data_IF_165002031113
#
_entry.id   IF_165002031113
#
_cell.length_a   1.000
_cell.length_b   1.000
_cell.length_c   1.000
_cell.angle_alpha   90.00
_cell.angle_beta   90.00
_cell.angle_gamma   90.00
#
_symmetry.space_group_name_H-M   'P 1'
#
loop_
_entity.id
_entity.type
_entity.pdbx_description
1 polymer ?
#
# COMPACT_ATOMS: atom_id res chain seq x y z
N UNK A 1 9.03 -29.29 33.50
CA UNK A 1 9.85 -27.93 33.03
C UNK A 1 10.14 -28.07 31.89
N UNK A 2 10.40 -27.23 31.08
CA UNK A 2 10.07 -25.71 31.50
C UNK A 2 9.01 -25.37 30.12
N UNK A 3 8.66 -24.10 30.51
CA UNK A 3 6.97 -23.36 29.88
C UNK A 3 7.09 -23.09 28.45
N UNK A 4 6.25 -22.93 28.13
CA UNK A 4 5.55 -22.32 26.69
C UNK A 4 6.00 -20.72 26.41
N UNK A 5 6.57 -20.59 25.02
CA UNK A 5 5.67 -19.05 24.62
C UNK A 5 5.81 -19.16 23.24
N UNK A 6 4.92 -19.62 22.74
CA UNK A 6 3.81 -19.33 21.52
C UNK A 6 3.16 -17.83 21.53
N UNK A 7 4.52 -16.88 21.20
CA UNK A 7 3.77 -15.13 20.74
C UNK A 7 2.34 -15.30 20.09
N UNK A 8 1.17 -15.06 21.24
CA UNK A 8 0.04 -14.98 21.28
C UNK A 8 0.07 -14.16 20.20
N UNK A 9 -0.64 -14.43 19.13
CA UNK A 9 -0.72 -13.19 17.90
C UNK A 9 -1.26 -12.26 18.57
N UNK A 10 -0.78 -10.85 18.73
CA UNK A 10 -1.10 -9.52 19.53
C UNK A 10 -2.46 -9.45 18.21
N UNK A 11 -3.56 -9.24 18.90
CA UNK A 11 -5.00 -8.88 17.96
C UNK A 11 -4.19 -7.30 17.99
N UNK A 12 -3.50 -6.93 16.45
CA UNK A 12 -3.83 -5.97 16.13
C UNK A 12 -4.64 -5.42 16.51
N UNK A 13 -5.29 -5.16 17.49
CA UNK A 13 -6.56 -3.72 17.57
C UNK A 13 -6.22 -2.83 16.57
N UNK A 14 -7.14 -2.49 15.65
CA UNK A 14 -6.73 -1.24 14.69
C UNK A 14 -6.45 -0.33 15.27
N UNK A 15 -4.90 -0.05 15.19
CA UNK A 15 -4.16 0.81 15.88
C UNK A 15 -4.65 2.10 15.57
N UNK A 16 -5.61 2.92 15.84
CA UNK A 16 -6.00 4.50 15.76
C UNK A 16 -5.13 4.71 14.78
N UNK A 17 -5.32 4.63 13.32
CA UNK A 17 -4.02 4.78 12.20
C UNK A 17 -3.82 6.17 11.97
N UNK A 18 -2.49 5.79 12.45
CA UNK A 18 -1.50 6.71 12.83
C UNK A 18 -1.76 7.89 11.52
N UNK A 19 -1.65 9.16 11.40
CA UNK A 19 -1.92 9.88 10.29
C UNK A 19 -0.70 9.52 9.46
N UNK A 20 -1.82 9.17 8.15
CA UNK A 20 -0.44 8.38 7.65
C UNK A 20 0.22 9.93 6.87
N UNK A 21 1.47 9.17 6.59
CA UNK A 21 2.87 10.07 6.53
C UNK A 21 2.64 10.47 5.45
N UNK A 22 2.44 12.19 5.46
CA UNK A 22 2.00 12.81 4.34
C UNK A 22 3.23 12.52 3.09
N UNK A 23 2.70 11.69 2.24
CA UNK A 23 3.15 11.38 0.77
C UNK A 23 4.07 13.05 0.46
N UNK A 24 5.02 12.86 -0.15
CA UNK A 24 5.74 14.25 -0.85
C UNK A 24 5.52 14.13 -2.38
N UNK A 25 4.92 15.23 -3.08
CA UNK A 25 4.81 15.43 -4.13
C UNK A 25 5.49 15.25 -5.32
N UNK A 26 6.99 15.81 -4.92
CA UNK A 26 8.13 14.90 -5.67
C UNK A 26 8.47 13.50 -5.49
N UNK A 27 7.81 12.77 -4.56
CA UNK A 27 7.87 11.02 -4.54
C UNK A 27 6.83 10.74 -5.59
N UNK A 28 6.22 11.39 -5.88
CA UNK A 28 4.60 11.29 -6.24
C UNK A 28 5.13 11.20 -8.15
N UNK A 29 5.66 12.28 -8.42
CA UNK A 29 5.92 12.60 -9.67
C UNK A 29 7.37 11.82 -10.29
N UNK A 30 8.27 11.12 -9.24
CA UNK A 30 9.02 9.67 -9.48
C UNK A 30 8.39 8.92 -9.94
N UNK A 31 7.39 8.28 -8.77
CA UNK A 31 6.92 7.14 -8.91
C UNK A 31 5.99 7.43 -10.21
N UNK A 32 5.15 8.19 -11.17
CA UNK A 32 4.37 8.31 -12.07
C UNK A 32 5.75 8.27 -13.16
N UNK A 33 6.27 8.97 -12.85
CA UNK A 33 7.29 9.34 -14.29
C UNK A 33 8.04 7.60 -14.61
N UNK A 34 8.32 7.23 -13.51
CA UNK A 34 9.00 5.48 -13.93
C UNK A 34 7.57 4.63 -14.12
N UNK A 35 6.83 4.99 -13.79
CA UNK A 35 5.46 3.97 -14.25
C UNK A 35 5.37 4.37 -16.24
N UNK A 36 5.21 5.90 -15.99
CA UNK A 36 5.48 6.22 -17.49
C UNK A 36 5.83 5.53 -18.67
N UNK A 37 7.41 5.45 -17.86
CA UNK A 37 8.84 4.98 -18.63
C UNK A 37 8.40 3.37 -19.14
N UNK A 38 7.61 2.67 -18.02
CA UNK A 38 7.55 1.09 -18.11
C UNK A 38 6.39 0.75 -19.35
N UNK A 39 5.39 1.84 -19.97
CA UNK A 39 4.46 1.91 -20.19
C UNK A 39 3.33 1.60 -19.20
N UNK A 40 3.68 1.63 -18.09
CA UNK A 40 2.37 1.61 -17.14
C UNK A 40 1.62 2.87 -16.88
N UNK A 41 0.54 2.41 -17.33
CA UNK A 41 -0.99 3.77 -17.31
C UNK A 41 -1.64 3.37 -15.68
N UNK A 42 -1.10 4.52 -14.89
CA UNK A 42 -1.14 4.16 -13.35
C UNK A 42 -2.75 4.61 -13.09
N UNK A 43 -3.41 5.53 -14.15
CA UNK A 43 -5.32 6.11 -14.10
C UNK A 43 -5.93 5.24 -15.08
N UNK A 44 -7.21 5.73 -15.21
CA UNK A 44 -7.81 5.64 -16.27
C UNK A 44 -8.34 4.02 -16.61
N UNK A 45 -9.60 4.00 -17.41
CA UNK A 45 -9.94 2.82 -17.81
C UNK A 45 -9.16 2.02 -18.39
N UNK A 46 -8.97 0.69 -18.49
CA UNK A 46 -7.74 -0.28 -18.52
C UNK A 46 -6.36 -0.05 -17.58
N UNK A 47 -6.15 1.12 -17.08
CA UNK A 47 -5.30 1.57 -16.50
C UNK A 47 -5.06 0.49 -14.91
N UNK A 48 -4.18 0.46 -14.50
CA UNK A 48 -3.73 0.08 -13.28
C UNK A 48 -4.64 0.03 -11.68
N UNK A 49 -5.20 1.17 -11.74
CA UNK A 49 -5.59 1.60 -10.71
C UNK A 49 -7.23 1.28 -10.68
N UNK A 50 -7.61 0.89 -12.00
CA UNK A 50 -8.66 0.22 -12.23
C UNK A 50 -8.82 -1.13 -11.87
N UNK A 51 -7.53 -1.91 -12.95
CA UNK A 51 -7.58 -3.43 -12.33
C UNK A 51 -7.07 -3.99 -10.73
N UNK A 52 -7.09 -2.83 -9.99
CA UNK A 52 -6.69 -3.26 -8.83
C UNK A 52 -8.41 -2.48 -7.67
N UNK A 53 -8.73 -1.76 -8.15
CA UNK A 53 -10.00 -1.46 -7.77
C UNK A 53 -11.15 -2.21 -8.39
N UNK A 54 -11.10 -2.85 -9.15
CA UNK A 54 -12.50 -4.13 -9.40
C UNK A 54 -11.76 -4.87 -9.17
N UNK A 55 -11.71 -5.11 -8.35
CA UNK A 55 -11.88 -6.19 -7.30
C UNK A 55 -13.10 -6.23 -6.20
N UNK A 56 -14.22 -5.49 -6.68
CA UNK A 56 -15.64 -5.86 -6.02
C UNK A 56 -16.78 -6.34 -6.36
#
# INVERSE_FOLDING_TARGET
MTSSNMPEAESVEPSEAAPAKSVDDQLLDELVGRAQAEGLQLTGEGGLLQQLTVRM
#
